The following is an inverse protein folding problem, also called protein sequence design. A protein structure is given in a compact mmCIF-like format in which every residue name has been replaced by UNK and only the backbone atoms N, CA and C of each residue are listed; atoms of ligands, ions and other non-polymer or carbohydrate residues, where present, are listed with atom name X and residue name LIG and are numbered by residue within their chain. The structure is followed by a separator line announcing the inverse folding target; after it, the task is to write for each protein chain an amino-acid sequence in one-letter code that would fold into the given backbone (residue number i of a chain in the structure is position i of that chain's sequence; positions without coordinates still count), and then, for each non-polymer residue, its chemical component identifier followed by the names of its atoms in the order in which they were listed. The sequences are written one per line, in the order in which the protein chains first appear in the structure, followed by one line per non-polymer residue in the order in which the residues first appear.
data_IF_492919601112
#
_entry.id   IF_492919601112
#
_cell.length_a   1.000
_cell.length_b   1.000
_cell.length_c   1.000
_cell.angle_alpha   90.00
_cell.angle_beta   90.00
_cell.angle_gamma   90.00
#
_symmetry.space_group_name_H-M   'P 1'
#
loop_
_entity.id
_entity.type
_entity.pdbx_description
1 polymer ?
#
# COMPACT_ATOMS: atom_id res chain seq x y z
N UNK A 1 -7.86 25.99 -1.58
CA UNK A 1 -6.71 26.30 -1.48
C UNK A 1 -6.74 24.96 -0.86
N UNK A 2 -5.99 23.86 -1.22
CA UNK A 2 -6.30 22.80 -0.48
C UNK A 2 -5.07 22.37 1.12
N UNK A 3 -5.67 22.44 2.40
CA UNK A 3 -4.74 22.48 3.76
C UNK A 3 -3.67 21.63 3.29
N UNK A 4 -3.02 22.33 4.30
CA UNK A 4 -1.33 21.86 4.26
C UNK A 4 -1.54 20.22 4.72
N UNK A 5 -2.32 20.00 5.43
CA UNK A 5 -2.31 18.73 5.77
C UNK A 5 -2.71 17.79 4.59
N UNK A 6 -3.94 17.85 3.69
CA UNK A 6 -3.89 16.80 2.05
C UNK A 6 -2.28 17.44 1.28
N UNK A 7 -1.58 18.17 1.12
CA UNK A 7 -0.87 17.77 0.70
C UNK A 7 0.72 17.24 1.29
N UNK A 8 0.76 17.29 2.88
CA UNK A 8 1.66 16.26 3.56
C UNK A 8 1.16 15.29 3.14
N UNK A 9 -0.02 14.48 3.21
CA UNK A 9 -0.52 13.14 2.84
C UNK A 9 -0.16 12.70 1.24
N UNK A 10 -0.19 14.10 0.57
CA UNK A 10 0.03 13.30 -0.78
C UNK A 10 1.35 13.14 -0.70
N UNK A 11 2.28 14.07 -0.69
CA UNK A 11 4.06 13.52 -0.33
C UNK A 11 4.21 12.35 0.47
N UNK A 12 3.55 11.98 1.06
CA UNK A 12 4.38 10.84 1.89
C UNK A 12 3.25 9.68 1.05
N UNK A 13 2.47 9.52 0.35
CA UNK A 13 2.28 8.63 -0.66
C UNK A 13 2.80 8.45 -1.94
N UNK A 14 3.14 9.76 -2.55
CA UNK A 14 4.08 9.47 -3.72
C UNK A 14 5.33 9.05 -2.74
N UNK A 15 5.89 9.29 -1.78
CA UNK A 15 7.27 8.55 -1.33
C UNK A 15 7.25 7.05 -0.77
N UNK A 16 6.07 6.92 0.14
CA UNK A 16 5.56 5.21 -0.07
C UNK A 16 5.63 4.64 -1.74
N UNK A 17 5.48 5.38 -2.86
CA UNK A 17 5.27 4.70 -3.92
C UNK A 17 6.90 4.63 -4.38
N UNK A 18 7.88 5.69 -4.26
CA UNK A 18 8.99 5.61 -4.74
C UNK A 18 9.95 4.60 -3.91
N UNK A 19 9.75 4.66 -2.63
CA UNK A 19 10.72 3.79 -1.78
C UNK A 19 10.31 2.14 -2.26
N UNK A 20 9.09 2.19 -2.34
CA UNK A 20 8.50 0.75 -2.44
C UNK A 20 8.80 0.67 -4.13
N UNK A 21 9.11 1.25 -5.01
CA UNK A 21 9.33 0.83 -6.68
C UNK A 21 11.07 0.83 -6.48
N UNK A 22 11.84 1.60 -5.73
CA UNK A 22 13.55 1.30 -5.32
C UNK A 22 13.87 0.08 -4.96
N UNK A 23 12.70 -0.44 -3.98
CA UNK A 23 13.66 -1.81 -3.12
C UNK A 23 12.78 -2.66 -4.05
N UNK A 24 12.09 -2.92 -4.65
CA UNK A 24 11.05 -3.86 -5.47
C UNK A 24 12.03 -3.83 -6.82
N UNK A 25 12.45 -2.75 -7.54
CA UNK A 25 13.09 -3.04 -8.44
C UNK A 25 14.86 -3.20 -8.14
N UNK A 26 15.57 -3.26 -6.77
CA UNK A 26 16.42 -3.25 -6.51
C UNK A 26 16.32 -5.07 -6.26
N UNK A 27 15.25 -5.88 -5.95
CA UNK A 27 14.93 -6.75 -5.78
C UNK A 27 14.58 -7.95 -7.21
N UNK A 28 14.22 -6.75 -7.92
CA UNK A 28 14.28 -7.30 -9.40
C UNK A 28 15.49 -7.97 -10.04
N UNK A 29 16.08 -6.62 -10.40
CA UNK A 29 17.63 -6.77 -10.69
C UNK A 29 18.43 -7.90 -9.92
N UNK A 30 18.36 -7.61 -8.86
CA UNK A 30 18.80 -8.94 -7.66
C UNK A 30 18.50 -10.29 -8.49
N UNK A 31 16.86 -10.57 -8.64
CA UNK A 31 16.67 -11.67 -9.07
C UNK A 31 17.00 -12.27 -10.30
N UNK A 32 16.92 -10.96 -11.21
CA UNK A 32 17.58 -11.48 -12.71
C UNK A 32 18.71 -11.73 -13.06
N UNK A 33 19.90 -11.26 -11.86
CA UNK A 33 21.46 -11.33 -12.24
C UNK A 33 21.12 -12.97 -11.35
N UNK A 34 20.65 -13.47 -10.80
CA UNK A 34 20.46 -14.62 -9.92
C UNK A 34 19.84 -15.62 -11.26
N UNK A 35 18.70 -15.01 -12.23
CA UNK A 35 18.23 -15.99 -12.85
C UNK A 35 19.50 -15.86 -14.14
N UNK A 36 20.39 -15.24 -14.50
CA UNK A 36 21.44 -15.85 -15.40
C UNK A 36 22.40 -16.33 -14.73
N UNK A 37 22.66 -16.10 -13.59
CA UNK A 37 23.78 -16.72 -12.85
C UNK A 37 23.92 -18.18 -12.28
N UNK A 38 22.53 -18.30 -12.16
CA UNK A 38 22.07 -20.19 -11.98
C UNK A 38 20.67 -20.48 -12.25
N UNK A 39 20.70 -20.61 -14.00
CA UNK A 39 19.91 -20.80 -14.71
C UNK A 39 18.83 -22.14 -14.03
N UNK A 40 19.80 -23.05 -13.45
CA UNK A 40 19.48 -24.60 -13.33
C UNK A 40 19.15 -24.69 -11.71
N UNK A 41 18.57 -23.72 -11.44
CA UNK A 41 17.37 -23.80 -10.06
C UNK A 41 16.52 -23.90 -10.22
N UNK A 42 15.45 -25.01 -10.25
CA UNK A 42 14.12 -25.25 -10.76
C UNK A 42 13.40 -25.53 -9.49
N UNK A 43 12.07 -25.15 -9.55
CA UNK A 43 11.29 -25.08 -8.76
C UNK A 43 10.92 -26.60 -8.71
N UNK A 44 10.78 -27.50 -7.97
CA UNK A 44 10.41 -28.78 -7.67
C UNK A 44 9.39 -28.93 -6.63
N UNK A 45 7.88 -30.04 -7.29
CA UNK A 45 6.80 -29.45 -6.71
C UNK A 45 5.86 -31.19 -7.24
N UNK A 46 6.84 -32.13 -6.51
CA UNK A 46 6.05 -33.25 -6.76
C UNK A 46 6.84 -33.69 -8.05
N UNK A 47 6.31 -34.02 -9.03
CA UNK A 47 6.87 -34.85 -10.49
C UNK A 47 6.94 -33.21 -11.43
N UNK A 48 6.63 -32.18 -11.04
CA UNK A 48 7.09 -31.18 -11.85
C UNK A 48 8.13 -30.04 -12.10
N UNK A 49 9.14 -29.93 -12.73
CA UNK A 49 9.73 -29.44 -12.76
C UNK A 49 9.66 -27.90 -13.15
N UNK A 50 9.94 -26.96 -12.82
CA UNK A 50 9.76 -25.55 -13.65
C UNK A 50 10.85 -24.60 -13.09
N UNK A 51 11.00 -23.88 -13.80
CA UNK A 51 12.21 -22.12 -13.79
C UNK A 51 11.84 -21.61 -12.26
N UNK A 52 12.55 -21.84 -11.65
CA UNK A 52 12.05 -20.80 -10.54
C UNK A 52 12.08 -19.34 -10.67
N UNK A 53 13.21 -18.60 -11.13
CA UNK A 53 13.50 -17.12 -11.31
C UNK A 53 12.63 -16.48 -12.36
N UNK A 54 12.16 -17.20 -13.31
CA UNK A 54 11.14 -16.65 -14.06
C UNK A 54 9.73 -16.19 -13.53
N UNK A 55 9.40 -16.90 -13.17
CA UNK A 55 7.84 -16.54 -11.99
C UNK A 55 7.99 -15.62 -10.90
N UNK A 56 9.01 -15.83 -9.80
CA UNK A 56 9.59 -15.25 -9.03
C UNK A 56 9.74 -13.93 -9.53
N UNK A 57 10.79 -13.69 -10.65
CA UNK A 57 10.37 -12.34 -11.14
C UNK A 57 9.29 -11.47 -11.09
N UNK A 58 8.59 -12.22 -12.79
CA UNK A 58 7.08 -11.53 -12.66
C UNK A 58 6.06 -11.96 -11.79
N UNK A 59 6.39 -12.46 -10.33
CA UNK A 59 5.59 -12.28 -9.43
C UNK A 59 5.89 -10.90 -8.73
N UNK A 60 7.19 -10.51 -8.18
CA UNK A 60 7.85 -9.31 -7.66
C UNK A 60 7.60 -8.00 -8.50
N UNK A 61 7.46 -8.04 -10.18
CA UNK A 61 7.01 -7.27 -10.88
C UNK A 61 5.55 -6.68 -10.19
N UNK A 62 4.85 -7.82 -10.75
CA UNK A 62 3.48 -7.63 -10.42
C UNK A 62 2.81 -7.05 -9.14
N UNK A 63 3.34 -7.48 -8.12
CA UNK A 63 3.49 -7.22 -6.52
C UNK A 63 3.69 -5.67 -6.42
N UNK A 64 5.00 -5.29 -6.94
CA UNK A 64 5.79 -3.97 -6.99
C UNK A 64 4.79 -2.77 -7.62
N UNK A 65 4.50 -3.05 -9.28
CA UNK A 65 3.62 -2.60 -9.49
C UNK A 65 1.78 -2.45 -8.99
N UNK A 66 1.45 -3.36 -9.00
CA UNK A 66 -0.06 -3.12 -7.46
C UNK A 66 0.62 -2.25 -6.77
N UNK A 67 1.15 -2.35 -5.55
CA UNK A 67 1.94 -1.64 -4.90
C UNK A 67 1.83 -0.09 -4.71
N UNK A 68 2.58 0.25 -6.34
CA UNK A 68 2.36 0.95 -6.49
C UNK A 68 1.68 2.34 -7.15
N UNK A 69 0.31 1.32 -8.42
CA UNK A 69 -0.79 1.43 -8.06
C UNK A 69 -1.65 2.41 -7.65
N UNK A 70 -1.18 1.60 -5.85
CA UNK A 70 -2.39 2.10 -5.36
C UNK A 70 -1.79 2.53 -4.45
N UNK A 71 -0.48 2.93 -4.07
CA UNK A 71 -0.37 4.18 -3.60
C UNK A 71 -0.45 5.79 -4.50
N UNK A 72 -0.03 5.52 -5.60
CA UNK A 72 -0.16 6.74 -6.77
C UNK A 72 -1.83 6.86 -6.74
N UNK A 73 -2.98 5.99 -7.09
CA UNK A 73 -4.35 5.90 -6.75
C UNK A 73 -4.87 6.51 -5.90
N UNK A 74 -4.52 6.51 -4.67
CA UNK A 74 -4.58 7.04 -3.01
C UNK A 74 -4.21 8.52 -3.01
N UNK A 75 -3.01 9.01 -3.58
CA UNK A 75 -3.01 9.87 -3.63
C UNK A 75 -3.19 11.30 -4.74
N UNK A 76 -3.69 9.92 -5.81
CA UNK A 76 -4.62 11.08 -6.88
C UNK A 76 -6.43 11.07 -6.13
N UNK A 77 -6.47 10.45 -5.41
CA UNK A 77 -7.99 10.59 -4.38
C UNK A 77 -7.91 11.25 -3.43
N UNK A 78 -6.90 11.49 -2.49
CA UNK A 78 -6.31 12.13 -1.21
C UNK A 78 -6.63 13.89 -2.10
N UNK A 79 -5.33 14.28 -3.47
CA UNK A 79 -5.43 15.54 -4.60
C UNK A 79 -6.71 16.14 -4.81
N UNK A 80 -8.20 15.18 -4.85
CA UNK A 80 -9.33 16.03 -5.58
C UNK A 80 -9.93 15.81 -4.59
N UNK A 81 -9.67 15.95 -3.16
CA UNK A 81 -10.78 16.11 -1.80
C UNK A 81 -11.30 14.87 -1.52
N UNK A 82 -10.78 13.78 -1.72
CA UNK A 82 -11.72 12.62 -1.19
C UNK A 82 -10.56 12.22 -0.30
N UNK A 83 -11.17 12.50 1.10
CA UNK A 83 -11.35 11.92 2.40
C UNK A 83 -11.69 10.38 2.67
N UNK A 84 -10.23 10.00 2.55
CA UNK A 84 -9.98 8.48 2.93
C UNK A 84 -10.09 7.90 4.38
N UNK A 85 -10.38 8.86 5.29
CA UNK A 85 -10.12 8.55 6.72
C UNK A 85 -11.91 9.29 7.12
N UNK A 86 -12.55 9.75 6.44
CA UNK A 86 -14.14 10.42 6.97
C UNK A 86 -14.63 8.94 6.83
N UNK A 87 -14.71 8.25 5.82
CA UNK A 87 -15.60 6.78 6.46
C UNK A 87 -15.00 6.09 7.06
N UNK A 88 -13.89 5.95 8.22
CA UNK A 88 -13.56 5.60 8.99
C UNK A 88 -13.94 5.97 10.52
N UNK A 89 -13.69 7.41 10.68
CA UNK A 89 -14.02 8.36 11.59
C UNK A 89 -15.42 9.21 11.68
N UNK A 90 -16.46 8.36 11.20
CA UNK A 90 -17.90 8.72 11.72
C UNK A 90 -17.71 8.41 12.81
N UNK A 91 -17.45 9.18 13.54
CA UNK A 91 -18.15 8.64 15.14
C UNK A 91 -19.65 8.31 15.42
N UNK A 92 -19.36 6.96 15.98
CA UNK A 92 -20.82 6.06 15.90
C UNK A 92 -21.87 7.20 16.59
N UNK A 93 -23.11 7.27 15.84
CA UNK A 93 -24.00 7.91 16.79
C UNK A 93 -23.96 7.79 17.77
N UNK A 94 -24.16 6.65 18.51
CA UNK A 94 -24.11 5.88 19.65
C UNK A 94 -23.26 6.60 20.71
N UNK A 95 -21.74 6.99 20.00
CA UNK A 95 -20.61 7.87 20.66
C UNK A 95 -20.94 9.24 21.35
N UNK A 96 -21.96 9.94 20.25
CA UNK A 96 -22.53 11.07 20.20
C UNK A 96 -23.75 11.27 21.65
N UNK A 97 -24.77 10.00 21.53
CA UNK A 97 -25.64 9.80 22.79
C UNK A 97 -25.17 9.61 24.10
N UNK A 98 -23.81 8.44 24.24
CA UNK A 98 -23.07 8.42 25.17
C UNK A 98 -22.58 9.92 25.82
N UNK A 99 -22.25 10.95 25.44
CA UNK A 99 -21.56 12.24 25.51
C UNK A 99 -22.41 12.96 26.14
N UNK A 100 -23.52 12.90 25.53
CA UNK A 100 -24.86 13.86 25.69
C UNK A 100 -25.63 13.24 27.05
N UNK A 101 -26.03 11.92 27.26
CA UNK A 101 -26.32 11.58 28.72
C UNK A 101 -25.08 12.13 29.81
N UNK A 102 -24.01 11.44 29.30
CA UNK A 102 -22.96 11.92 30.64
C UNK A 102 -22.90 13.01 30.78
N UNK A 103 -23.31 14.56 30.11
CA UNK A 103 -23.03 15.76 29.82
C UNK A 103 -24.33 16.36 31.02
N UNK A 104 -25.46 15.43 30.59
CA UNK A 104 -26.58 15.23 31.26
C UNK A 104 -26.76 14.92 32.83
N UNK A 105 -26.32 14.14 32.95
CA UNK A 105 -26.02 13.74 34.72
C UNK A 105 -24.50 13.81 35.41
N UNK A 106 -24.11 15.00 34.80
CA UNK A 106 -22.95 15.62 35.54
C UNK A 106 -23.28 17.45 35.69
N UNK A 107 -24.75 17.37 35.27
CA UNK A 107 -25.29 18.62 35.98
C UNK A 107 -26.60 18.59 36.88
N UNK A 108 -26.76 17.58 37.31
CA UNK A 108 -27.45 16.90 38.57
C UNK A 108 -26.79 16.79 39.90
#
# INVERSE_FOLDING_TARGET
MSSPEVRRTVWLLRGAALVFGVLGLSIALWLADKAVRYPHILARQGSAEAPLWIPMLMFVLVCMGASIFLFLRAAARVARGEDLYARRHRRHPSERLASERNSAASTS
#
